data_IF_821452659654
#
_entry.id   IF_821452659654
#
_cell.length_a   1.000
_cell.length_b   1.000
_cell.length_c   1.000
_cell.angle_alpha   90.00
_cell.angle_beta   90.00
_cell.angle_gamma   90.00
#
_symmetry.space_group_name_H-M   'P 1'
#
loop_
_entity.id
_entity.type
_entity.pdbx_description
1 polymer ?
#
# COMPACT_ATOMS: atom_id res chain seq x y z
N UNK A 1 -2.55 -43.02 -9.75
CA UNK A 1 -2.45 -42.02 -8.72
C UNK A 1 -2.16 -40.55 -8.93
N UNK A 2 -3.36 -40.11 -8.38
CA UNK A 2 -3.10 -38.31 -9.09
C UNK A 2 -2.84 -37.94 -7.06
N UNK A 3 -1.81 -37.22 -7.13
CA UNK A 3 -1.34 -36.37 -6.32
C UNK A 3 -1.89 -35.51 -5.49
N UNK A 4 -2.29 -35.49 -4.19
CA UNK A 4 -3.37 -34.82 -3.74
C UNK A 4 -2.58 -33.41 -4.04
N UNK A 5 -3.43 -32.37 -4.43
CA UNK A 5 -3.32 -30.87 -4.93
C UNK A 5 -3.37 -30.46 -3.19
N UNK A 6 -2.22 -30.21 -3.19
CA UNK A 6 -2.65 -29.05 -1.58
C UNK A 6 -2.70 -28.26 -1.87
N UNK A 7 -3.95 -27.54 -1.86
CA UNK A 7 -4.55 -26.48 -2.54
C UNK A 7 -4.36 -25.33 -1.05
N UNK A 8 -3.35 -25.14 -0.67
CA UNK A 8 -3.10 -23.49 -0.31
C UNK A 8 -4.17 -22.51 -0.09
N UNK A 9 -4.65 -22.20 1.05
CA UNK A 9 -5.59 -21.38 1.43
C UNK A 9 -4.85 -19.98 1.03
N UNK A 10 -5.93 -19.22 -0.11
CA UNK A 10 -4.91 -17.97 -0.65
C UNK A 10 -4.57 -17.22 0.70
N UNK A 11 -3.76 -16.05 0.87
CA UNK A 11 -3.16 -15.32 1.62
C UNK A 11 -4.47 -13.93 1.60
N UNK A 12 -4.75 -13.83 2.60
CA UNK A 12 -5.66 -12.79 2.61
C UNK A 12 -5.05 -11.58 2.95
N UNK A 13 -5.15 -10.61 1.63
CA UNK A 13 -5.01 -9.33 2.44
C UNK A 13 -5.78 -7.85 1.95
N UNK A 14 -5.55 -7.33 3.47
CA UNK A 14 -6.54 -5.80 3.48
C UNK A 14 -6.58 -5.13 3.76
N UNK A 15 -6.93 -3.96 2.31
CA UNK A 15 -6.26 -2.42 2.69
C UNK A 15 -7.41 -1.82 3.16
N UNK A 16 -6.76 -1.19 4.43
CA UNK A 16 -8.06 -0.06 5.26
C UNK A 16 -7.20 1.49 4.25
N UNK A 17 -8.30 1.57 3.62
CA UNK A 17 -8.20 3.03 2.32
C UNK A 17 -8.46 2.23 1.18
N UNK A 18 -8.90 3.41 0.26
CA UNK A 18 -9.48 2.88 -1.00
C UNK A 18 -8.64 4.17 -1.96
N UNK A 19 -8.03 4.76 -1.55
CA UNK A 19 -7.36 5.89 -2.34
C UNK A 19 -6.45 5.21 -3.51
N UNK A 20 -5.68 6.25 -4.33
CA UNK A 20 -4.84 5.83 -5.66
C UNK A 20 -3.93 4.90 -5.37
N UNK A 21 -2.91 5.11 -4.07
CA UNK A 21 -2.19 3.90 -3.52
C UNK A 21 -2.94 2.45 -3.73
N UNK A 22 -3.65 2.67 -2.60
CA UNK A 22 -4.34 1.22 -2.37
C UNK A 22 -5.01 0.58 -4.14
N UNK A 23 -5.49 1.19 -4.75
CA UNK A 23 -6.04 0.82 -6.32
C UNK A 23 -4.80 0.40 -7.35
N UNK A 24 -3.63 1.00 -6.88
CA UNK A 24 -2.36 0.41 -7.44
C UNK A 24 -1.90 -0.29 -7.46
N UNK A 25 -1.74 -1.17 -5.90
CA UNK A 25 -1.78 -2.21 -5.66
C UNK A 25 -2.77 -3.25 -5.68
N UNK A 26 -3.88 -3.14 -5.62
CA UNK A 26 -5.01 -3.99 -5.65
C UNK A 26 -4.55 -4.48 -7.34
N UNK A 27 -4.53 -3.73 -8.27
CA UNK A 27 -4.33 -3.42 -10.17
C UNK A 27 -3.16 -4.43 -9.87
N UNK A 28 -2.02 -3.88 -9.28
CA UNK A 28 -0.54 -4.69 -9.68
C UNK A 28 -1.16 -6.08 -8.93
N UNK A 29 -1.54 -6.60 -8.36
CA UNK A 29 -1.35 -8.10 -7.62
C UNK A 29 -1.91 -8.70 -8.06
N UNK A 30 -3.36 -8.05 -8.69
CA UNK A 30 -4.29 -9.03 -9.55
C UNK A 30 -3.96 -8.84 -11.29
N UNK A 31 -2.86 -8.67 -11.44
CA UNK A 31 -2.36 -8.94 -12.63
C UNK A 31 -0.89 -9.79 -12.34
N UNK A 32 -0.41 -9.66 -11.52
CA UNK A 32 0.62 -10.71 -11.04
C UNK A 32 -0.08 -11.83 -11.23
N UNK A 33 -1.39 -12.09 -11.31
CA UNK A 33 -2.20 -13.55 -10.62
C UNK A 33 -1.56 -14.38 -9.60
N UNK A 34 -1.61 -13.94 -8.59
CA UNK A 34 -1.07 -14.34 -7.46
C UNK A 34 -2.24 -14.77 -6.58
N UNK A 35 -2.17 -16.26 -6.08
CA UNK A 35 -3.13 -16.85 -5.59
C UNK A 35 -3.43 -15.83 -3.62
N UNK A 36 -3.98 -14.73 -3.78
CA UNK A 36 -4.26 -13.80 -2.71
C UNK A 36 -5.97 -13.63 -2.98
N UNK A 37 -6.58 -13.66 -1.95
CA UNK A 37 -7.77 -13.00 -1.57
C UNK A 37 -7.93 -11.69 -1.13
N UNK A 38 -8.35 -10.51 -1.98
CA UNK A 38 -8.25 -8.82 -2.02
C UNK A 38 -9.35 -8.63 -1.23
N UNK A 39 -9.37 -7.68 -0.08
CA UNK A 39 -10.24 -6.96 0.52
C UNK A 39 -10.19 -5.74 0.61
N UNK A 40 -11.01 -5.01 0.38
CA UNK A 40 -10.69 -3.27 0.67
C UNK A 40 -11.60 -2.57 1.87
N UNK A 41 -11.33 -2.09 2.48
CA UNK A 41 -12.50 -1.05 3.63
C UNK A 41 -11.89 0.75 3.13
N UNK A 42 -13.27 1.13 2.68
CA UNK A 42 -13.05 3.16 3.10
C UNK A 42 -14.51 3.54 3.22
N UNK A 43 -14.78 4.80 4.03
CA UNK A 43 -15.91 5.03 4.36
C UNK A 43 -16.43 5.85 3.25
N UNK A 44 -15.46 6.10 2.23
CA UNK A 44 -16.05 6.39 0.98
C UNK A 44 -16.57 5.56 0.24
N UNK A 45 -17.96 5.44 -0.27
CA UNK A 45 -19.00 4.53 -0.85
C UNK A 45 -18.64 4.56 -2.32
N UNK A 46 -18.39 5.70 -2.63
CA UNK A 46 -18.15 6.19 -4.33
C UNK A 46 -16.71 4.98 -4.20
N UNK A 47 -15.73 5.59 -3.91
CA UNK A 47 -14.38 4.57 -4.01
C UNK A 47 -14.50 2.95 -3.92
N UNK A 48 -15.78 2.64 -3.30
CA UNK A 48 -15.36 1.39 -3.15
C UNK A 48 -16.70 0.80 -4.37
N UNK A 49 -17.77 1.08 -4.72
CA UNK A 49 -18.48 1.40 -5.97
C UNK A 49 -17.50 1.30 -7.07
N UNK A 50 -16.35 2.30 -7.68
CA UNK A 50 -15.73 1.94 -8.40
C UNK A 50 -14.74 0.92 -8.60
N UNK A 51 -14.07 -0.14 -7.56
CA UNK A 51 -13.44 -0.86 -6.95
C UNK A 51 -14.65 -2.11 -7.07
N UNK A 52 -15.45 -2.19 -6.77
CA UNK A 52 -16.58 -3.27 -7.09
C UNK A 52 -16.77 -3.48 -8.78
N UNK A 53 -16.74 -2.22 -9.82
CA UNK A 53 -17.59 -2.29 -11.06
C UNK A 53 -15.87 -2.46 -11.72
N UNK A 54 -14.53 -2.24 -11.23
CA UNK A 54 -13.49 -2.69 -12.21
C UNK A 54 -12.99 -4.11 -11.87
N UNK A 55 -13.07 -4.73 -10.44
CA UNK A 55 -12.50 -5.60 -10.02
C UNK A 55 -13.74 -6.38 -8.87
N UNK A 56 -14.61 -7.02 -9.36
CA UNK A 56 -15.75 -7.04 -8.50
C UNK A 56 -15.19 -8.52 -7.98
N UNK A 57 -14.11 -9.33 -8.04
CA UNK A 57 -13.50 -10.48 -6.97
C UNK A 57 -13.26 -9.97 -5.95
N UNK A 58 -12.69 -8.42 -5.76
CA UNK A 58 -12.07 -7.79 -4.79
C UNK A 58 -13.63 -7.76 -3.70
N UNK A 59 -13.46 -7.87 -2.70
CA UNK A 59 -14.17 -7.53 -1.30
C UNK A 59 -14.35 -6.32 -1.02
N UNK A 60 -15.40 -5.39 -0.85
CA UNK A 60 -15.57 -4.15 -0.13
C UNK A 60 -16.42 -3.90 0.12
N UNK A 61 -16.27 -2.93 1.48
CA UNK A 61 -16.92 -3.02 2.86
C UNK A 61 -16.54 -1.81 3.11
N UNK A 62 -17.57 -0.62 3.69
CA UNK A 62 -17.47 0.64 4.93
C UNK A 62 -17.11 0.15 6.21
N UNK A 63 -16.79 -1.13 6.14
CA UNK A 63 -16.41 -1.68 8.24
C UNK A 63 -14.81 -2.07 8.01
N UNK A 64 -14.26 -1.47 8.54
CA UNK A 64 -12.75 -1.32 8.95
C UNK A 64 -12.78 -3.21 9.67
N UNK A 65 -13.39 -3.40 10.36
CA UNK A 65 -13.62 -4.42 11.12
C UNK A 65 -14.16 -5.73 10.51
N UNK A 66 -14.88 -5.61 9.53
CA UNK A 66 -15.47 -6.77 8.80
C UNK A 66 -14.29 -7.20 8.06
N UNK A 67 -13.47 -6.44 7.26
CA UNK A 67 -12.49 -6.01 6.30
C UNK A 67 -10.94 -7.35 6.96
N UNK A 68 -10.91 -6.80 7.87
CA UNK A 68 -9.52 -7.37 8.71
C UNK A 68 -9.97 -8.79 9.21
N UNK A 69 -11.08 -9.47 9.49
CA UNK A 69 -11.72 -10.72 9.85
C UNK A 69 -10.52 -11.93 9.65
N UNK A 70 -9.73 -12.19 10.16
CA UNK A 70 -8.74 -13.13 9.81
C UNK A 70 -7.90 -12.92 8.44
N UNK A 71 -7.34 -11.69 7.90
CA UNK A 71 -6.84 -11.26 7.11
C UNK A 71 -5.26 -12.00 7.58
N UNK A 72 -4.01 -12.16 6.83
CA UNK A 72 -2.58 -12.41 7.32
C UNK A 72 -2.02 -11.26 7.04
N UNK A 73 -2.24 -10.45 6.43
CA UNK A 73 -2.06 -8.88 5.92
C UNK A 73 -2.92 -7.85 5.87
N UNK A 74 -2.29 -6.80 7.04
CA UNK A 74 -3.18 -5.47 6.32
C UNK A 74 -2.19 -4.71 6.09
N UNK A 75 -2.87 -3.67 4.90
CA UNK A 75 -2.24 -2.71 4.18
C UNK A 75 -2.86 -1.18 4.95
N UNK A 76 -2.24 -0.35 5.84
CA UNK A 76 -3.09 0.76 6.29
C UNK A 76 -2.39 2.09 5.07
N UNK A 77 -3.84 2.15 4.19
CA UNK A 77 -3.36 3.58 2.86
C UNK A 77 -4.31 4.48 3.44
N UNK A 78 -4.39 4.90 4.38
CA UNK A 78 -5.33 6.29 5.11
C UNK A 78 -4.46 6.94 4.52
N UNK A 79 -4.76 8.04 4.79
CA UNK A 79 -4.21 9.92 4.62
C UNK A 79 -3.78 9.35 6.11
N UNK A 80 -2.36 10.14 6.35
CA UNK A 80 -1.36 10.49 7.81
C UNK A 80 -1.73 10.98 8.87
N UNK A 81 -2.99 11.94 8.99
CA UNK A 81 -3.91 12.61 9.30
C UNK A 81 -4.95 11.92 10.80
N UNK A 82 -5.39 10.97 9.64
CA UNK A 82 -6.78 10.48 10.22
C UNK A 82 -6.43 8.87 10.69
N UNK A 83 -4.83 8.41 10.77
CA UNK A 83 -4.33 7.07 10.77
C UNK A 83 -3.98 6.79 12.20
N UNK A 84 -4.27 7.79 13.53
CA UNK A 84 -4.58 7.33 14.45
C UNK A 84 -5.27 6.80 15.08
N UNK A 85 -6.45 7.55 14.78
CA UNK A 85 -7.34 7.18 14.99
C UNK A 85 -8.26 5.91 14.48
N UNK A 86 -7.82 5.36 13.02
CA UNK A 86 -7.87 4.48 12.57
C UNK A 86 -7.04 3.15 13.19
N UNK A 87 -6.12 3.59 13.38
CA UNK A 87 -5.39 2.47 13.87
C UNK A 87 -5.59 1.91 15.40
N UNK A 88 -6.41 2.64 16.22
CA UNK A 88 -6.60 2.76 17.30
C UNK A 88 -7.99 1.71 17.17
N UNK A 89 -8.76 2.33 16.07
CA UNK A 89 -10.31 1.81 16.06
C UNK A 89 -9.92 -0.18 15.56
N UNK A 90 -8.47 -0.62 14.75
CA UNK A 90 -7.97 -1.95 15.06
C UNK A 90 -7.51 -2.95 15.63
N UNK A 91 -7.34 -1.82 16.66
CA UNK A 91 -5.88 -2.42 18.11
C UNK A 91 -6.56 -3.71 18.30
N UNK A 92 -8.07 -4.04 18.92
CA UNK A 92 -7.95 -4.86 19.40
C UNK A 92 -9.04 -6.35 18.77
N UNK A 93 -9.00 -5.94 17.53
CA UNK A 93 -8.77 -7.20 16.56
C UNK A 93 -7.30 -7.63 15.95
N UNK A 94 -6.46 -6.73 15.16
CA UNK A 94 -5.45 -7.35 14.80
C UNK A 94 -4.43 -7.78 16.60
N UNK A 95 -4.75 -7.28 17.33
CA UNK A 95 -4.00 -7.92 18.61
C UNK A 95 -4.59 -9.23 18.54
N UNK A 96 -5.69 -9.81 18.31
CA UNK A 96 -5.67 -11.00 18.36
C UNK A 96 -5.34 -11.96 17.81
N UNK A 97 -5.45 -11.21 16.22
CA UNK A 97 -5.07 -11.89 15.24
C UNK A 97 -3.50 -11.81 14.55
N UNK A 98 -2.80 -10.84 14.73
CA UNK A 98 -1.55 -10.88 14.66
C UNK A 98 -1.08 -10.77 13.36
N UNK A 99 -1.75 -10.42 12.27
CA UNK A 99 -1.38 -9.48 11.02
C UNK A 99 -0.53 -9.30 10.98
N UNK A 100 0.48 -9.42 9.67
CA UNK A 100 1.65 -8.87 9.27
C UNK A 100 0.96 -7.11 8.92
N UNK A 101 1.53 -6.01 9.54
CA UNK A 101 0.74 -4.97 9.18
C UNK A 101 1.62 -4.24 8.34
N UNK A 102 1.49 -3.67 7.13
CA UNK A 102 2.15 -2.74 6.35
C UNK A 102 1.77 -1.51 6.14
N UNK A 103 2.42 -0.41 6.12
CA UNK A 103 2.07 0.96 6.13
C UNK A 103 2.79 1.81 5.06
N UNK A 104 1.51 2.61 4.00
CA UNK A 104 1.99 3.12 3.10
C UNK A 104 2.18 4.51 3.93
N UNK A 105 1.83 5.03 4.27
CA UNK A 105 1.97 6.45 4.95
C UNK A 105 2.93 6.92 5.48
N UNK A 106 3.12 8.56 4.48
CA UNK A 106 4.52 9.20 4.73
C UNK A 106 4.34 9.89 6.20
N UNK A 107 5.50 10.08 7.04
CA UNK A 107 5.86 10.70 7.94
C UNK A 107 5.28 10.07 9.40
N UNK A 108 4.27 8.90 9.41
CA UNK A 108 4.21 7.92 10.45
C UNK A 108 5.52 7.00 10.74
N UNK A 109 6.18 7.20 12.35
CA UNK A 109 6.97 6.64 12.54
C UNK A 109 6.52 5.18 13.36
N UNK A 110 7.02 4.11 12.85
CA UNK A 110 6.83 2.54 13.05
C UNK A 110 6.30 2.11 14.61
N UNK A 111 7.18 3.21 15.29
CA UNK A 111 6.60 3.10 16.79
C UNK A 111 5.47 3.94 17.29
N UNK A 112 5.12 4.63 16.95
CA UNK A 112 4.11 5.48 17.02
C UNK A 112 3.00 5.04 16.60
N UNK A 113 2.67 4.17 14.83
CA UNK A 113 1.81 3.36 14.78
C UNK A 113 1.89 1.94 15.33
N UNK A 114 2.81 1.15 15.85
CA UNK A 114 2.91 -0.35 16.70
C UNK A 114 2.11 0.44 17.73
N UNK A 115 2.43 1.47 18.75
CA UNK A 115 1.85 1.68 19.61
C UNK A 115 0.29 2.03 19.62
N UNK A 116 -0.06 2.52 18.74
CA UNK A 116 -1.57 2.83 18.58
C UNK A 116 -2.57 1.44 17.90
N UNK A 117 -1.42 0.29 17.60
CA UNK A 117 -2.17 -0.83 17.43
C UNK A 117 -1.93 -1.84 18.58
N UNK A 118 -1.77 -0.99 19.98
CA UNK A 118 -1.43 -1.96 20.86
C UNK A 118 -0.04 -2.18 21.19
N UNK A 119 0.97 -2.38 20.36
CA UNK A 119 1.98 -2.74 20.32
C UNK A 119 2.42 -4.22 19.95
N UNK A 120 4.18 -4.27 19.89
CA UNK A 120 4.56 -5.53 19.39
C UNK A 120 3.93 -7.04 18.20
N UNK A 121 3.30 -5.84 17.23
CA UNK A 121 2.92 -6.65 15.97
C UNK A 121 4.39 -6.59 15.04
N UNK A 122 4.20 -7.50 13.84
CA UNK A 122 5.11 -7.27 12.72
C UNK A 122 4.68 -6.12 11.87
N UNK A 123 5.74 -5.12 11.84
CA UNK A 123 5.51 -4.34 10.67
C UNK A 123 6.25 -3.60 10.02
N UNK A 124 5.67 -3.87 8.79
CA UNK A 124 6.66 -2.91 7.47
C UNK A 124 6.01 -1.04 7.57
N UNK A 125 7.33 -0.61 7.66
CA UNK A 125 7.12 0.30 6.60
C UNK A 125 7.37 0.57 5.52
N UNK A 126 6.58 1.45 4.49
CA UNK A 126 6.60 1.70 3.13
C UNK A 126 6.59 3.09 2.65
N UNK A 127 7.89 3.52 1.69
CA UNK A 127 7.21 4.51 1.03
C UNK A 127 7.27 4.48 -0.23
N UNK A 128 6.15 4.62 -1.28
CA UNK A 128 6.06 4.25 -2.49
C UNK A 128 6.03 5.25 -2.75
N UNK A 129 6.10 5.71 -4.25
CA UNK A 129 5.98 7.16 -5.48
C UNK A 129 4.91 7.04 -5.87
N UNK A 130 4.30 8.05 -7.34
CA UNK A 130 3.19 8.26 -7.56
C UNK A 130 3.12 7.46 -8.98
N UNK A 131 4.50 6.65 -9.80
CA UNK A 131 4.96 6.44 -10.97
C UNK A 131 4.17 4.34 -10.83
N UNK A 132 3.57 4.30 -9.32
CA UNK A 132 3.01 3.33 -9.06
C UNK A 132 1.88 3.07 -9.46
N UNK A 133 1.43 4.08 -9.95
CA UNK A 133 -0.34 3.87 -10.54
C UNK A 133 0.00 3.37 -12.21
N UNK A 134 1.52 3.74 -12.46
CA UNK A 134 1.81 2.81 -14.07
C UNK A 134 2.63 1.43 -14.03
N UNK A 135 2.66 0.99 -12.29
CA UNK A 135 3.47 -0.29 -11.82
C UNK A 135 5.14 0.19 -12.81
N UNK A 136 5.31 1.62 -12.49
CA UNK A 136 6.86 1.88 -12.54
C UNK A 136 7.34 2.88 -11.27
N UNK A 137 6.54 2.20 -10.44
CA UNK A 137 6.83 3.05 -8.90
C UNK A 137 8.20 2.64 -8.23
N UNK A 138 8.97 3.23 -7.62
CA UNK A 138 10.08 2.98 -6.51
C UNK A 138 9.28 2.84 -4.89
N UNK A 139 9.57 2.00 -4.45
CA UNK A 139 9.41 1.79 -3.16
C UNK A 139 10.37 1.68 -1.96
N UNK A 140 10.59 2.26 -1.11
CA UNK A 140 11.58 2.04 0.29
C UNK A 140 10.59 1.66 1.53
N UNK A 141 11.13 0.37 1.68
CA UNK A 141 10.95 -0.28 2.89
C UNK A 141 12.07 -0.69 3.96
N UNK A 142 11.24 -0.22 5.53
CA UNK A 142 11.84 -1.00 6.82
C UNK A 142 10.95 -1.47 7.16
N UNK A 143 11.47 -3.10 7.72
CA UNK A 143 11.07 -3.82 9.00
C UNK A 143 11.52 -3.32 10.32
N UNK A 144 10.00 -3.74 11.39
CA UNK A 144 10.41 -3.90 12.64
C UNK A 144 11.71 -4.91 12.74
N UNK A 145 11.77 -5.15 14.37
CA UNK A 145 12.13 -6.14 14.99
C UNK A 145 11.19 -7.48 15.01
N UNK A 146 10.13 -7.23 14.59
CA UNK A 146 9.04 -8.92 15.08
C UNK A 146 8.39 -8.85 13.79
N UNK A 147 9.31 -8.46 12.63
CA UNK A 147 8.70 -8.87 11.09
C UNK A 147 9.74 -10.16 10.94
N UNK A 148 9.63 -11.08 10.14
CA UNK A 148 9.77 -12.42 10.06
C UNK A 148 10.23 -12.29 8.79
N UNK A 149 11.33 -13.65 8.40
CA UNK A 149 11.78 -13.60 7.03
C UNK A 149 10.70 -13.97 5.85
N UNK A 150 9.88 -14.40 5.99
CA UNK A 150 8.47 -15.34 5.56
C UNK A 150 7.27 -13.36 5.22
N UNK A 151 7.52 -12.90 6.26
CA UNK A 151 6.64 -11.98 6.15
C UNK A 151 7.27 -10.40 5.33
N UNK A 152 8.92 -10.53 5.68
CA UNK A 152 9.54 -9.59 4.89
C UNK A 152 9.22 -10.08 3.30
N UNK A 153 9.77 -11.06 2.96
CA UNK A 153 9.15 -11.78 1.48
C UNK A 153 8.06 -10.91 0.89
N UNK A 154 6.90 -11.39 1.70
CA UNK A 154 5.75 -11.27 1.51
C UNK A 154 5.05 -9.48 1.48
N UNK A 155 5.54 -8.78 2.45
CA UNK A 155 5.56 -7.32 2.20
C UNK A 155 6.65 -7.02 0.72
N UNK A 156 7.54 -7.75 0.90
CA UNK A 156 7.99 -6.80 -0.69
C UNK A 156 7.22 -7.68 -1.38
N UNK A 157 6.61 -8.60 -1.76
CA UNK A 157 5.90 -9.17 -2.90
C UNK A 157 5.08 -8.25 -3.03
N UNK A 158 4.01 -7.93 -2.19
CA UNK A 158 2.87 -7.15 -2.50
C UNK A 158 3.29 -5.73 -3.18
N UNK A 159 4.30 -5.45 -2.66
CA UNK A 159 4.95 -3.46 -3.06
C UNK A 159 5.92 -4.07 -4.54
N UNK A 160 6.44 -4.75 -5.00
CA UNK A 160 6.97 -5.37 -5.90
C UNK A 160 5.77 -5.58 -7.11
N UNK A 161 4.34 -6.02 -7.07
CA UNK A 161 3.60 -5.84 -7.83
C UNK A 161 3.30 -4.14 -8.36
N UNK A 162 4.12 -2.94 -8.34
CA UNK A 162 3.86 -1.71 -8.53
C UNK A 162 4.99 -1.09 -8.83
N UNK A 163 6.22 -1.43 -9.03
CA UNK A 163 7.62 -1.23 -9.24
C UNK A 163 8.77 -1.87 -8.88
N UNK A 164 9.93 -1.36 -8.35
CA UNK A 164 11.01 -1.82 -7.81
C UNK A 164 11.05 -1.58 -5.94
N UNK A 165 11.65 -2.19 -5.07
CA UNK A 165 11.71 -1.88 -3.72
C UNK A 165 13.37 -1.94 -3.58
N UNK A 166 13.15 -1.33 -2.36
CA UNK A 166 14.52 -1.45 -1.37
C UNK A 166 14.44 -1.23 -0.39
N UNK A 167 14.98 -2.74 0.37
CA UNK A 167 15.05 -2.63 2.08
C UNK A 167 16.23 -1.47 2.69
N UNK A 168 15.65 -0.73 4.01
CA UNK A 168 16.61 -0.25 4.28
C UNK A 168 16.55 -0.66 6.20
N UNK A 169 17.89 -0.56 6.90
CA UNK A 169 18.13 -0.75 8.11
C UNK A 169 17.52 -0.07 9.03
N UNK A 170 17.86 1.15 8.48
CA UNK A 170 16.89 2.43 9.37
C UNK A 170 15.65 2.74 9.07
N UNK A 171 15.20 2.97 10.26
CA UNK A 171 13.84 3.79 9.69
C UNK A 171 14.33 5.19 9.05
N UNK A 172 14.88 5.57 9.83
CA UNK A 172 15.03 7.52 9.09
C UNK A 172 15.40 7.65 7.55
N UNK A 173 15.97 6.43 6.97
CA UNK A 173 16.44 6.41 5.50
C UNK A 173 15.07 6.43 4.79
N UNK A 174 14.32 6.36 5.07
CA UNK A 174 12.51 6.36 4.48
C UNK A 174 12.11 8.06 4.26
N UNK A 175 12.78 8.85 5.26
CA UNK A 175 12.27 10.30 5.53
C UNK A 175 13.28 10.48 4.03
N UNK A 176 14.63 10.08 4.16
CA UNK A 176 15.14 10.77 2.46
C UNK A 176 14.73 10.07 1.37
N UNK A 177 14.32 8.53 1.71
CA UNK A 177 13.22 8.40 0.38
C UNK A 177 11.92 9.50 0.06
N UNK A 178 11.24 9.99 0.89
CA UNK A 178 10.40 10.72 0.96
C UNK A 178 10.08 11.96 0.07
N UNK A 179 11.45 12.64 0.48
CA UNK A 179 12.47 13.72 -0.09
C UNK A 179 12.69 13.72 -1.54
N UNK A 180 13.68 12.47 -1.64
CA UNK A 180 13.71 11.83 -3.05
C UNK A 180 13.14 11.39 -4.05
N UNK A 181 12.66 10.30 -4.02
CA UNK A 181 11.59 9.51 -4.66
C UNK A 181 9.74 9.58 -4.16
N UNK A 182 9.81 9.88 -3.05
CA UNK A 182 8.29 10.29 -3.12
C UNK A 182 8.00 11.78 -3.48
N UNK A 183 8.46 12.39 -3.61
CA UNK A 183 8.34 14.02 -3.77
C UNK A 183 9.12 14.27 -5.58
N UNK A 184 10.07 13.16 -5.74
CA UNK A 184 10.63 13.95 -7.03
C UNK A 184 9.61 14.10 -8.24
N UNK A 185 8.56 13.02 -8.53
CA UNK A 185 8.31 13.18 -9.74
C UNK A 185 7.66 14.34 -9.61
N UNK A 186 6.69 14.83 -8.85
CA UNK A 186 6.00 16.11 -8.91
C UNK A 186 6.96 17.56 -9.40
N UNK A 187 8.32 17.10 -8.97
CA UNK A 187 9.34 18.70 -8.90
C UNK A 187 9.49 18.48 -10.81
N UNK A 188 9.41 16.93 -11.05
CA UNK A 188 10.04 16.37 -12.84
C UNK A 188 8.28 17.18 -13.77
N UNK A 189 7.44 17.07 -12.86
CA UNK A 189 6.70 17.21 -13.62
C UNK A 189 6.08 18.92 -14.07
N UNK A 190 6.62 19.56 -12.46
CA UNK A 190 6.18 21.06 -12.83
C UNK A 190 7.42 21.26 -14.03
N UNK A 191 8.76 20.86 -13.66
CA UNK A 191 9.57 21.10 -15.28
C UNK A 191 8.90 20.61 -16.57
N UNK A 192 8.38 19.74 -17.03
CA UNK A 192 8.13 19.07 -17.90
C UNK A 192 6.76 20.54 -18.07
N UNK A 193 5.75 20.62 -17.12
CA UNK A 193 4.68 21.63 -17.36
C UNK A 193 5.24 23.08 -18.30
N UNK A 194 6.18 23.59 -17.05
CA UNK A 194 7.09 24.71 -17.54
C UNK A 194 7.23 24.21 -19.26
N UNK A 195 8.15 23.72 -19.47
CA UNK A 195 8.89 23.68 -21.29
C UNK A 195 7.40 23.68 -22.10
N UNK A 196 6.21 22.41 -21.57
CA UNK A 196 5.21 22.75 -22.42
C UNK A 196 4.04 24.20 -22.42
N UNK A 197 4.33 24.52 -21.85
CA UNK A 197 4.07 26.40 -21.34
C UNK A 197 4.83 27.23 -22.24
N UNK A 198 5.82 26.97 -22.19
CA UNK A 198 7.35 27.85 -22.94
C UNK A 198 6.82 27.07 -24.43
N UNK A 199 6.85 26.33 -24.74
CA UNK A 199 7.04 25.35 -26.23
C UNK A 199 5.01 26.30 -26.94
N UNK A 200 4.53 26.06 -26.17
CA UNK A 200 3.16 27.07 -26.65
C UNK A 200 3.25 28.35 -27.02
N UNK A 201 4.41 29.32 -25.95
CA UNK A 201 4.31 30.60 -26.49
C UNK A 201 4.87 30.97 -27.68
N UNK A 202 5.83 29.63 -28.05
CA UNK A 202 6.19 29.73 -29.24
C UNK A 202 6.19 29.41 -30.65
N UNK A 203 4.46 28.98 -30.08
CA UNK A 203 3.54 29.13 -31.33
C UNK A 203 4.17 27.34 -31.79
N UNK A 204 4.17 26.05 -30.61
CA UNK A 204 4.08 25.02 -31.15
C UNK A 204 2.55 24.69 -30.36
N UNK A 205 1.58 23.96 -31.11
CA UNK A 205 0.52 23.33 -30.51
C UNK A 205 0.53 22.42 -29.41
N UNK A 206 -0.54 22.80 -28.17
CA UNK A 206 -0.57 21.70 -27.11
C UNK A 206 -0.85 20.09 -26.97
N UNK A 207 -0.15 19.37 -28.66
CA UNK A 207 -0.90 18.53 -29.26
C UNK A 207 0.17 17.79 -29.85
N UNK A 208 0.95 18.63 -30.17
CA UNK A 208 2.42 18.63 -30.90
C UNK A 208 3.87 17.78 -29.81
#
# INVERSE_FOLDING_TARGET
>A
METPQITRKPITITFIGAGNMARSLIVGLLQDKAQVALRVADPDQHQLDAIRQHWPEVMATTNNLEAIQGADVVVLAVKPQIMREVAQGLAAQVQRSHPLIVSVAAGIRESALNGWLGGNLPLVRCMPNTPALVQAGATGLYANANVSEAQRSLAESILRAVGITLWFDEEDKLDAVTAVSGSGPAYFFLVMEAMQTAAEKLGIEAED
#
